data_IF_037064079310
#
_entry.id   IF_037064079310
#
_cell.length_a   1.000
_cell.length_b   1.000
_cell.length_c   1.000
_cell.angle_alpha   90.00
_cell.angle_beta   90.00
_cell.angle_gamma   90.00
#
_symmetry.space_group_name_H-M   'P 1'
#
loop_
_entity.id
_entity.type
_entity.pdbx_description
1 polymer ?
#
# COMPACT_ATOMS: atom_id res chain seq x y z
N UNK A 1 -24.59 27.65 -64.95
CA UNK A 1 -23.42 27.74 -63.80
C UNK A 1 -23.49 25.74 -63.69
N UNK A 2 -22.73 25.05 -64.34
CA UNK A 2 -21.41 24.93 -64.55
C UNK A 2 -20.56 25.00 -63.64
N UNK A 3 -19.83 23.94 -63.26
CA UNK A 3 -19.69 22.75 -63.46
C UNK A 3 -18.47 22.23 -62.49
N UNK A 4 -18.79 20.79 -62.63
CA UNK A 4 -17.90 19.69 -61.54
C UNK A 4 -16.53 19.47 -62.74
N UNK A 5 -15.81 19.22 -62.93
CA UNK A 5 -15.38 17.51 -62.35
C UNK A 5 -14.40 17.22 -61.82
N UNK A 6 -13.44 15.59 -61.25
CA UNK A 6 -12.99 14.99 -61.61
C UNK A 6 -11.00 15.27 -61.64
N UNK A 7 -10.23 14.57 -60.84
CA UNK A 7 -10.00 13.46 -61.40
C UNK A 7 -8.45 13.71 -62.12
N UNK A 8 -7.41 13.52 -61.85
CA UNK A 8 -6.11 12.58 -62.41
C UNK A 8 -5.09 12.57 -62.07
N UNK A 9 -4.56 11.32 -61.98
CA UNK A 9 -3.02 10.55 -61.70
C UNK A 9 -1.84 10.74 -62.94
N UNK A 10 -0.52 11.39 -62.14
CA UNK A 10 0.05 11.24 -63.67
C UNK A 10 1.55 11.91 -62.71
N UNK A 11 2.61 11.39 -62.75
CA UNK A 11 3.64 10.50 -63.71
C UNK A 11 4.79 9.75 -62.82
N UNK A 12 5.62 9.22 -62.48
CA UNK A 12 6.65 8.57 -63.76
C UNK A 12 7.86 9.08 -63.07
N UNK A 13 8.53 8.53 -62.77
CA UNK A 13 10.04 8.36 -62.96
C UNK A 13 11.25 7.08 -62.10
N UNK A 14 11.18 5.92 -63.56
CA UNK A 14 12.57 5.20 -63.72
C UNK A 14 12.84 4.19 -62.79
N UNK A 15 13.11 2.98 -63.37
CA UNK A 15 13.94 1.62 -63.23
C UNK A 15 15.18 2.20 -63.75
N UNK A 16 16.45 1.76 -63.49
CA UNK A 16 16.88 0.51 -64.18
C UNK A 16 17.49 -0.98 -63.86
N UNK A 17 16.91 -2.25 -64.11
CA UNK A 17 17.76 -3.46 -64.14
C UNK A 17 19.07 -3.23 -64.49
N UNK A 18 20.38 -3.72 -64.15
CA UNK A 18 21.13 -4.64 -64.13
C UNK A 18 22.00 -5.51 -63.48
N UNK A 19 22.10 -7.06 -63.57
CA UNK A 19 22.33 -7.70 -64.94
C UNK A 19 22.96 -9.37 -63.86
N UNK A 20 22.68 -10.04 -65.27
CA UNK A 20 22.92 -11.42 -64.63
C UNK A 20 24.49 -11.87 -64.74
N UNK A 21 24.49 -13.09 -63.98
CA UNK A 21 26.03 -13.92 -63.83
C UNK A 21 26.09 -14.97 -63.66
N UNK A 22 25.81 -15.56 -64.46
CA UNK A 22 25.80 -17.52 -64.23
C UNK A 22 27.03 -18.02 -64.37
N UNK A 23 27.58 -18.59 -63.36
CA UNK A 23 28.77 -19.54 -63.23
C UNK A 23 28.52 -20.95 -62.67
N UNK A 24 28.33 -22.29 -63.53
CA UNK A 24 28.47 -23.48 -62.96
C UNK A 24 30.00 -24.05 -63.50
N UNK A 25 30.69 -24.88 -62.81
CA UNK A 25 30.53 -25.67 -62.86
C UNK A 25 30.80 -27.30 -62.42
N UNK A 26 29.90 -28.20 -63.19
CA UNK A 26 30.69 -29.76 -62.53
C UNK A 26 30.50 -30.48 -62.17
N UNK A 27 29.81 -31.88 -61.77
CA UNK A 27 29.60 -32.88 -61.29
C UNK A 27 30.75 -33.66 -61.35
N UNK A 28 31.90 -34.34 -60.75
CA UNK A 28 32.36 -35.40 -60.73
C UNK A 28 32.17 -35.83 -59.19
N UNK A 29 32.40 -37.68 -59.50
CA UNK A 29 31.80 -38.03 -58.10
C UNK A 29 32.55 -38.63 -57.06
N UNK A 30 31.97 -38.81 -56.37
CA UNK A 30 32.64 -39.56 -54.42
C UNK A 30 32.06 -38.88 -53.53
N UNK A 31 31.12 -39.34 -52.88
CA UNK A 31 30.78 -39.48 -50.94
C UNK A 31 31.22 -38.37 -50.52
N UNK A 32 30.50 -37.45 -50.28
CA UNK A 32 29.93 -37.12 -48.91
C UNK A 32 28.72 -36.17 -48.13
N UNK A 33 27.98 -36.50 -47.72
CA UNK A 33 26.90 -35.49 -46.70
C UNK A 33 25.48 -34.61 -47.33
N UNK A 34 24.55 -34.27 -46.89
CA UNK A 34 24.61 -33.41 -46.15
C UNK A 34 23.89 -33.71 -44.76
N UNK A 35 24.33 -32.25 -43.81
CA UNK A 35 23.60 -32.31 -42.76
C UNK A 35 22.29 -31.69 -42.89
N UNK A 36 21.36 -32.31 -42.02
CA UNK A 36 19.53 -31.53 -42.22
C UNK A 36 19.76 -30.67 -41.04
N UNK A 37 19.71 -29.18 -41.31
CA UNK A 37 19.52 -28.34 -40.40
C UNK A 37 18.77 -28.31 -39.11
N UNK A 38 19.20 -28.20 -38.33
CA UNK A 38 18.85 -28.36 -36.72
C UNK A 38 18.03 -26.68 -36.64
N UNK A 39 16.58 -26.85 -36.99
CA UNK A 39 15.80 -25.76 -36.65
C UNK A 39 16.29 -25.08 -35.30
N UNK A 40 16.60 -24.11 -35.06
CA UNK A 40 16.64 -23.37 -34.15
C UNK A 40 15.47 -23.10 -33.25
N UNK A 41 15.76 -23.68 -32.22
CA UNK A 41 14.57 -23.25 -30.48
C UNK A 41 13.58 -22.07 -31.23
N UNK A 42 12.66 -22.33 -30.90
CA UNK A 42 11.97 -20.77 -31.07
C UNK A 42 12.26 -19.16 -30.29
N UNK A 43 12.68 -18.43 -30.18
CA UNK A 43 12.76 -17.27 -29.32
C UNK A 43 12.11 -17.45 -27.97
N UNK A 44 12.24 -17.05 -26.76
CA UNK A 44 11.81 -17.80 -26.00
C UNK A 44 10.46 -16.67 -26.14
N UNK A 45 9.16 -16.93 -25.80
CA UNK A 45 8.18 -16.22 -25.61
C UNK A 45 8.45 -14.90 -24.46
N UNK A 46 8.20 -13.34 -25.63
CA UNK A 46 8.86 -12.36 -24.95
C UNK A 46 7.29 -11.84 -23.65
N UNK A 47 7.94 -11.57 -22.70
CA UNK A 47 7.69 -11.61 -21.03
C UNK A 47 6.21 -10.66 -21.31
N UNK A 48 5.01 -11.00 -21.13
CA UNK A 48 3.42 -10.13 -20.96
C UNK A 48 3.77 -8.98 -20.43
N UNK A 49 3.60 -7.94 -20.62
CA UNK A 49 3.58 -6.64 -20.07
C UNK A 49 3.26 -6.64 -18.39
N UNK A 50 2.32 -7.72 -18.26
CA UNK A 50 1.80 -7.79 -16.60
C UNK A 50 3.50 -8.54 -15.90
N UNK A 51 4.09 -9.57 -16.52
CA UNK A 51 5.22 -9.89 -16.05
C UNK A 51 6.28 -8.60 -16.09
N UNK A 52 6.70 -8.10 -16.92
CA UNK A 52 7.33 -7.15 -17.04
C UNK A 52 7.18 -6.42 -15.66
N UNK A 53 5.97 -5.51 -15.64
CA UNK A 53 5.53 -5.01 -14.33
C UNK A 53 5.83 -5.33 -13.04
N UNK A 54 5.38 -6.70 -13.06
CA UNK A 54 5.42 -7.54 -11.58
C UNK A 54 7.11 -7.86 -11.49
N UNK A 55 7.85 -7.88 -12.39
CA UNK A 55 9.25 -7.85 -12.14
C UNK A 55 10.19 -6.50 -12.18
N UNK A 56 9.49 -5.25 -12.26
CA UNK A 56 9.74 -4.02 -12.41
C UNK A 56 9.56 -3.29 -11.06
N UNK A 57 8.52 -3.92 -10.01
CA UNK A 57 7.93 -4.22 -8.86
C UNK A 57 8.63 -4.74 -8.05
N UNK A 58 9.20 -5.98 -8.31
CA UNK A 58 10.22 -6.97 -7.39
C UNK A 58 11.57 -6.67 -7.51
N UNK A 59 11.99 -6.06 -8.02
CA UNK A 59 13.48 -5.28 -8.55
C UNK A 59 13.44 -4.16 -7.87
N UNK A 60 11.99 -3.36 -7.78
CA UNK A 60 12.11 -2.32 -6.93
C UNK A 60 12.30 -3.01 -5.27
N UNK A 61 11.33 -3.42 -4.66
CA UNK A 61 11.22 -3.97 -3.27
C UNK A 61 13.33 -4.37 -2.27
N UNK A 62 13.46 -3.67 -1.70
CA UNK A 62 14.78 -3.83 -1.06
C UNK A 62 14.65 -4.88 0.17
N UNK A 63 12.92 -5.26 0.58
CA UNK A 63 12.39 -6.59 1.28
C UNK A 63 11.67 -7.43 0.88
N UNK A 64 11.49 -8.58 0.56
CA UNK A 64 10.64 -9.58 0.11
C UNK A 64 9.74 -9.63 1.70
N UNK A 65 8.21 -10.09 1.59
CA UNK A 65 7.41 -10.35 2.57
C UNK A 65 8.42 -11.06 3.46
N UNK A 66 8.70 -12.20 2.45
CA UNK A 66 9.17 -13.75 3.49
C UNK A 66 10.87 -13.28 3.44
N UNK A 67 11.71 -12.27 3.09
CA UNK A 67 12.66 -11.97 3.99
C UNK A 67 12.73 -11.75 5.48
N UNK A 68 14.18 -12.42 6.12
CA UNK A 68 14.09 -11.56 7.73
C UNK A 68 15.52 -10.27 8.05
N UNK A 69 15.30 -9.57 8.15
CA UNK A 69 16.12 -8.38 8.26
C UNK A 69 16.86 -8.59 9.59
N UNK A 70 18.01 -7.56 9.32
CA UNK A 70 18.97 -7.89 10.62
C UNK A 70 18.30 -7.18 12.14
N UNK A 71 18.41 -7.87 12.85
CA UNK A 71 17.65 -7.78 14.39
C UNK A 71 17.57 -6.60 14.56
N UNK A 72 18.46 -5.31 14.49
CA UNK A 72 18.66 -3.98 14.47
C UNK A 72 17.63 -3.11 13.74
N UNK A 73 17.85 -3.70 12.61
CA UNK A 73 16.71 -3.05 11.74
C UNK A 73 15.38 -3.09 11.68
N UNK A 74 14.90 -4.56 12.28
CA UNK A 74 13.85 -4.61 12.58
C UNK A 74 12.82 -3.88 13.65
N UNK A 75 13.95 -3.85 14.69
CA UNK A 75 13.73 -2.71 15.94
C UNK A 75 13.14 -1.30 15.26
N UNK A 76 14.44 -0.55 14.58
CA UNK A 76 13.65 0.65 14.04
C UNK A 76 12.64 0.87 13.32
N UNK A 77 12.66 -0.24 12.06
CA UNK A 77 11.30 -0.57 11.34
C UNK A 77 9.84 -0.66 11.77
N UNK A 78 10.06 -1.48 12.46
CA UNK A 78 9.04 -1.84 13.55
C UNK A 78 8.19 -0.90 15.09
N UNK A 79 9.29 0.43 15.33
CA UNK A 79 9.15 1.25 15.71
C UNK A 79 8.56 2.44 14.77
N UNK A 80 8.99 2.35 13.57
CA UNK A 80 8.88 3.52 12.71
C UNK A 80 6.96 3.42 12.48
N UNK A 81 6.76 1.77 12.04
CA UNK A 81 5.64 1.32 12.09
C UNK A 81 4.31 1.57 13.24
N UNK A 82 4.77 1.40 14.19
CA UNK A 82 4.45 1.83 15.53
C UNK A 82 3.93 3.31 15.42
N UNK A 83 5.07 4.13 15.34
CA UNK A 83 4.48 5.19 15.07
C UNK A 83 3.62 5.86 13.94
N UNK A 84 3.50 5.15 12.70
CA UNK A 84 2.64 5.55 11.83
C UNK A 84 1.19 5.31 12.81
N UNK A 85 0.83 3.96 12.81
CA UNK A 85 0.15 3.54 13.03
C UNK A 85 -0.45 3.81 14.39
N UNK A 86 0.18 4.50 15.50
CA UNK A 86 -0.66 4.85 16.70
C UNK A 86 -1.49 6.34 16.18
N UNK A 87 -0.72 7.52 15.37
CA UNK A 87 -1.56 8.24 15.28
C UNK A 87 -2.86 8.07 15.00
N UNK A 88 -3.38 7.45 13.85
CA UNK A 88 -4.75 7.12 13.38
C UNK A 88 -5.31 5.99 14.43
N UNK A 89 -4.84 5.17 15.10
CA UNK A 89 -5.48 4.80 15.93
C UNK A 89 -6.02 5.59 17.27
N UNK A 90 -5.27 6.27 17.51
CA UNK A 90 -5.00 7.42 18.87
C UNK A 90 -6.86 8.50 18.34
N UNK A 91 -6.79 8.95 17.00
CA UNK A 91 -7.66 9.94 16.59
C UNK A 91 -9.09 9.16 16.89
N UNK A 92 -9.56 7.95 16.75
CA UNK A 92 -10.85 7.35 16.79
C UNK A 92 -11.12 7.52 18.49
N UNK A 93 -10.64 7.44 19.60
CA UNK A 93 -10.99 7.23 20.95
C UNK A 93 -11.56 8.69 20.68
N UNK A 94 -10.58 9.65 20.52
CA UNK A 94 -10.29 11.20 20.67
C UNK A 94 -11.99 11.71 20.25
N UNK A 95 -12.30 11.49 18.96
CA UNK A 95 -13.37 11.72 18.00
C UNK A 95 -14.70 11.25 18.75
N UNK A 96 -14.84 10.20 19.48
CA UNK A 96 -15.50 9.48 20.43
C UNK A 96 -16.05 9.84 21.74
N UNK A 97 -14.87 10.56 22.36
CA UNK A 97 -15.20 10.75 23.47
C UNK A 97 -15.82 11.96 23.83
N UNK A 98 -15.97 13.05 23.56
CA UNK A 98 -16.80 13.95 23.57
C UNK A 98 -18.36 13.76 23.04
N UNK A 99 -18.31 12.65 22.40
CA UNK A 99 -19.60 12.07 22.04
C UNK A 99 -20.58 10.97 22.62
N UNK A 100 -19.06 10.78 23.78
CA UNK A 100 -19.47 9.77 24.80
C UNK A 100 -19.55 10.87 26.11
N UNK A 101 -19.54 12.13 26.26
CA UNK A 101 -19.92 12.60 28.03
C UNK A 101 -18.73 12.33 28.57
N UNK A 102 -17.63 11.92 27.72
CA UNK A 102 -16.58 12.10 29.09
C UNK A 102 -15.47 13.46 28.89
N UNK A 103 -15.08 13.77 29.89
CA UNK A 103 -14.36 14.91 30.05
C UNK A 103 -12.90 14.63 29.75
N UNK A 104 -12.44 16.30 29.30
CA UNK A 104 -10.92 15.89 28.56
C UNK A 104 -9.77 15.48 29.95
N UNK A 105 -10.15 15.74 31.18
CA UNK A 105 -9.61 15.66 32.30
C UNK A 105 -9.95 13.57 32.81
N UNK A 106 -10.97 13.43 32.66
CA UNK A 106 -11.45 12.12 32.67
C UNK A 106 -9.99 10.74 32.74
N UNK A 107 -10.01 9.98 33.77
CA UNK A 107 -9.15 9.47 33.43
C UNK A 107 -9.83 7.76 32.66
N UNK A 108 -10.64 7.56 32.43
CA UNK A 108 -11.44 6.83 30.89
C UNK A 108 -10.59 7.23 29.78
N UNK A 109 -10.88 8.37 29.50
CA UNK A 109 -10.44 8.53 28.38
C UNK A 109 -9.10 8.07 27.89
N UNK A 110 -8.17 8.24 29.05
CA UNK A 110 -6.87 7.09 29.04
C UNK A 110 -6.87 5.79 28.78
N UNK A 111 -8.45 5.36 29.40
CA UNK A 111 -8.21 3.75 29.33
C UNK A 111 -9.39 3.40 28.54
N UNK A 112 -9.53 4.14 27.74
CA UNK A 112 -10.32 4.27 26.18
C UNK A 112 -8.60 3.72 24.85
N UNK A 113 -7.83 4.56 25.29
CA UNK A 113 -6.58 5.08 24.49
C UNK A 113 -5.66 3.78 24.59
N UNK A 114 -5.57 3.28 25.93
CA UNK A 114 -4.88 2.57 26.23
C UNK A 114 -5.21 0.92 25.79
N UNK A 115 -6.71 0.52 25.87
CA UNK A 115 -7.14 -0.43 25.70
C UNK A 115 -7.28 -0.37 23.63
N UNK A 116 -7.99 0.26 23.24
CA UNK A 116 -7.36 0.48 21.86
C UNK A 116 -6.24 -0.17 21.24
N UNK A 117 -4.84 0.34 22.06
CA UNK A 117 -3.74 0.36 21.28
C UNK A 117 -3.13 -1.12 21.47
N UNK A 118 -3.88 -1.79 22.89
CA UNK A 118 -3.71 -2.58 23.29
C UNK A 118 -3.97 -4.19 22.63
N UNK A 119 -5.17 -3.98 22.16
CA UNK A 119 -5.74 -4.79 21.51
C UNK A 119 -5.54 -4.85 20.19
N UNK A 120 -5.43 -3.59 19.56
CA UNK A 120 -4.67 -3.78 18.39
C UNK A 120 -2.90 -4.53 17.92
N UNK A 121 -2.34 -4.19 19.31
CA UNK A 121 -1.16 -4.72 19.25
C UNK A 121 -1.25 -6.60 19.18
N UNK A 122 -2.50 -7.04 20.10
CA UNK A 122 -2.96 -8.44 20.09
C UNK A 122 -3.62 -8.99 18.80
N UNK A 123 -4.25 -8.35 18.42
CA UNK A 123 -4.80 -8.74 16.91
C UNK A 123 -4.12 -8.54 15.99
N UNK A 124 -2.71 -7.92 15.54
CA UNK A 124 -1.99 -7.81 14.66
C UNK A 124 -1.19 -9.05 14.67
N UNK A 125 -0.93 -9.04 16.06
CA UNK A 125 0.04 -10.25 16.63
C UNK A 125 -0.77 -11.95 15.91
N UNK A 126 -2.26 -11.67 16.54
CA UNK A 126 -2.60 -12.71 16.26
C UNK A 126 -3.30 -13.16 14.71
N UNK A 127 -3.24 -11.79 13.75
CA UNK A 127 -3.24 -11.99 12.24
C UNK A 127 -2.29 -12.04 11.48
N UNK A 128 -0.54 -12.11 12.33
CA UNK A 128 0.36 -11.84 11.69
C UNK A 128 0.70 -14.13 12.32
N UNK A 129 0.41 -13.97 13.30
CA UNK A 129 1.12 -15.63 13.88
C UNK A 129 -0.23 -16.63 12.82
N UNK A 130 -1.10 -16.69 13.31
CA UNK A 130 -2.18 -17.56 12.85
C UNK A 130 -3.13 -17.36 12.01
N UNK A 131 -3.24 -15.94 11.51
CA UNK A 131 -3.95 -15.14 10.05
C UNK A 131 -3.68 -16.03 9.24
N UNK A 132 -3.34 -14.60 7.98
CA UNK A 132 -2.88 -14.67 6.61
C UNK A 132 -1.82 -14.64 6.90
N UNK A 133 -0.86 -14.64 7.70
CA UNK A 133 0.59 -14.11 8.07
C UNK A 133 1.24 -13.44 6.73
N UNK A 134 0.13 -12.47 6.61
CA UNK A 134 0.46 -11.37 6.00
C UNK A 134 1.15 -10.10 6.82
N UNK A 135 2.20 -9.52 6.64
CA UNK A 135 2.51 -8.17 7.26
C UNK A 135 1.51 -6.95 7.41
N UNK A 136 0.11 -7.23 8.13
CA UNK A 136 -1.07 -6.30 8.22
C UNK A 136 -1.08 -6.03 9.47
N UNK A 137 -0.59 -4.29 9.85
CA UNK A 137 -0.98 -3.94 10.91
C UNK A 137 -2.54 -3.84 11.04
N UNK A 138 -3.43 -4.02 11.80
CA UNK A 138 -4.74 -4.21 12.52
C UNK A 138 -4.80 -2.87 13.28
N UNK A 139 -6.08 -2.26 13.41
CA UNK A 139 -6.28 -0.95 14.05
C UNK A 139 -7.76 -0.66 13.77
N UNK A 140 -8.40 0.55 14.65
CA UNK A 140 -9.96 0.52 14.50
C UNK A 140 -9.80 1.58 13.12
N UNK A 141 -11.07 1.02 12.45
CA UNK A 141 -11.56 1.51 11.17
C UNK A 141 -12.09 2.45 11.30
N UNK A 142 -12.03 3.50 10.34
CA UNK A 142 -12.76 4.95 10.84
C UNK A 142 -13.84 4.60 9.54
N UNK A 143 -14.19 3.62 8.81
CA UNK A 143 -15.54 3.34 8.14
C UNK A 143 -16.54 3.08 9.23
N UNK A 144 -16.33 2.69 10.35
CA UNK A 144 -17.55 2.45 11.54
C UNK A 144 -17.43 3.71 12.39
N UNK A 145 -16.72 4.74 11.36
CA UNK A 145 -16.71 6.06 12.91
C UNK A 145 -17.94 6.90 12.53
N UNK A 146 -18.55 7.36 11.20
CA UNK A 146 -19.73 7.50 10.73
C UNK A 146 -21.01 7.01 10.95
N UNK A 147 -20.54 5.65 11.30
CA UNK A 147 -21.79 4.94 12.03
C UNK A 147 -22.23 4.57 13.12
N UNK A 148 -20.98 5.06 13.95
CA UNK A 148 -20.94 5.18 15.74
C UNK A 148 -21.52 6.63 15.69
N UNK A 149 -20.92 7.55 15.02
CA UNK A 149 -21.45 8.80 15.50
C UNK A 149 -23.17 8.89 15.09
N UNK A 150 -23.44 8.53 14.35
CA UNK A 150 -24.99 8.49 13.63
C UNK A 150 -25.75 7.55 14.97
N UNK A 151 -25.43 6.52 16.03
CA UNK A 151 -26.26 6.34 17.00
C UNK A 151 -25.88 7.01 17.86
N UNK A 152 -24.79 7.41 18.62
CA UNK A 152 -24.40 8.14 19.48
C UNK A 152 -25.29 9.54 19.19
N UNK A 153 -25.70 10.14 18.31
CA UNK A 153 -26.54 11.30 18.26
C UNK A 153 -28.16 11.04 17.73
N UNK A 154 -28.57 9.94 17.37
CA UNK A 154 -30.04 9.30 17.74
C UNK A 154 -30.91 8.75 18.57
N UNK A 155 -29.96 7.44 19.52
CA UNK A 155 -30.21 6.78 20.49
C UNK A 155 -29.81 7.67 21.41
N UNK A 156 -29.24 8.81 21.85
CA UNK A 156 -29.08 8.86 23.21
C UNK A 156 -28.84 10.94 22.74
N UNK A 157 -29.17 11.49 24.37
CA UNK A 157 -29.50 12.77 24.25
C UNK A 157 -27.94 13.01 24.06
N UNK A 158 -28.30 14.95 23.66
CA UNK A 158 -26.86 15.49 23.54
C UNK A 158 -26.21 15.77 24.52
N UNK A 159 -24.88 16.14 25.35
CA UNK A 159 -24.13 15.64 26.20
C UNK A 159 -24.22 17.24 26.78
N UNK A 160 -24.64 18.11 25.68
CA UNK A 160 -25.20 19.40 26.55
C UNK A 160 -26.18 19.86 27.48
N UNK A 161 -27.26 18.71 27.17
CA UNK A 161 -28.48 18.80 27.79
C UNK A 161 -28.54 18.18 29.16
N UNK A 162 -27.41 16.90 29.49
CA UNK A 162 -27.00 16.63 30.43
C UNK A 162 -26.52 17.22 31.98
N UNK A 163 -27.08 17.38 32.89
CA UNK A 163 -26.08 18.09 34.29
C UNK A 163 -25.31 17.91 34.28
N UNK A 164 -24.22 17.29 33.39
CA UNK A 164 -23.21 16.58 34.19
C UNK A 164 -22.04 16.82 35.53
N UNK A 165 -22.48 18.24 35.85
CA UNK A 165 -21.59 19.29 36.56
C UNK A 165 -22.54 18.85 38.08
N UNK A 166 -23.30 18.60 37.59
CA UNK A 166 -24.36 18.41 39.24
C UNK A 166 -24.69 16.90 39.22
N UNK A 167 -24.15 15.90 38.85
CA UNK A 167 -24.41 14.55 39.05
C UNK A 167 -22.78 14.27 39.65
N UNK A 168 -22.92 12.83 40.15
CA UNK A 168 -21.67 12.10 41.02
C UNK A 168 -21.03 11.25 39.83
N UNK A 169 -19.80 10.91 40.32
CA UNK A 169 -18.68 10.38 39.26
C UNK A 169 -19.25 8.78 39.06
N UNK A 170 -20.50 8.38 39.85
CA UNK A 170 -21.09 7.18 39.51
C UNK A 170 -21.81 7.30 38.11
N UNK A 171 -22.61 8.25 38.95
CA UNK A 171 -23.96 8.58 37.39
C UNK A 171 -22.92 9.24 36.11
N UNK A 172 -21.87 10.02 36.38
CA UNK A 172 -21.37 10.05 35.34
C UNK A 172 -20.33 8.98 34.50
N UNK A 173 -19.77 7.90 35.20
CA UNK A 173 -19.44 6.84 34.49
C UNK A 173 -20.58 6.15 33.76
N UNK A 174 -21.70 5.89 34.45
CA UNK A 174 -23.00 5.05 33.83
C UNK A 174 -23.07 5.65 32.43
N UNK A 175 -22.94 7.07 31.81
CA UNK A 175 -23.64 7.94 31.19
C UNK A 175 -23.00 6.98 30.01
N UNK A 176 -21.16 7.68 30.13
CA UNK A 176 -20.67 7.09 28.68
C UNK A 176 -20.43 4.78 28.80
N UNK A 177 -20.38 4.79 30.22
CA UNK A 177 -20.22 3.21 29.86
C UNK A 177 -21.61 2.42 29.34
N UNK A 178 -23.03 2.98 29.26
CA UNK A 178 -24.32 3.02 28.62
C UNK A 178 -23.87 2.96 26.80
N UNK A 179 -23.51 4.30 26.45
CA UNK A 179 -22.78 4.50 24.77
C UNK A 179 -21.61 3.62 24.58
N UNK A 180 -20.65 3.32 25.29
CA UNK A 180 -19.89 2.38 25.12
C UNK A 180 -20.76 0.99 24.59
N UNK A 181 -21.26 0.69 25.40
CA UNK A 181 -21.55 -0.77 25.57
C UNK A 181 -22.85 -0.92 24.10
N UNK A 182 -23.74 -0.11 23.64
CA UNK A 182 -24.34 -0.15 22.52
C UNK A 182 -23.62 -0.11 21.75
N UNK A 183 -22.59 0.43 21.24
CA UNK A 183 -21.64 0.52 19.97
C UNK A 183 -20.72 -1.01 19.87
N UNK A 184 -20.16 -1.63 21.03
CA UNK A 184 -19.70 -2.64 21.46
C UNK A 184 -20.52 -3.69 20.87
N UNK A 185 -22.23 -4.18 21.70
CA UNK A 185 -22.69 -4.73 20.82
C UNK A 185 -23.34 -4.78 19.61
N UNK A 186 -23.49 -3.48 18.57
CA UNK A 186 -23.27 -3.28 16.95
C UNK A 186 -22.36 -3.53 16.43
N UNK A 187 -21.16 -3.66 16.78
CA UNK A 187 -19.82 -3.87 16.39
C UNK A 187 -19.86 -5.56 16.55
N UNK A 188 -20.37 -5.74 17.48
CA UNK A 188 -19.52 -7.57 17.94
C UNK A 188 -20.94 -7.92 16.81
N UNK A 189 -22.11 -7.47 16.92
CA UNK A 189 -23.09 -8.42 15.83
C UNK A 189 -22.63 -8.16 14.05
N UNK A 190 -22.31 -6.79 13.85
CA UNK A 190 -21.10 -6.33 12.43
C UNK A 190 -20.57 -7.62 12.38
N UNK A 191 -19.76 -7.83 13.17
CA UNK A 191 -18.39 -8.42 13.24
C UNK A 191 -18.75 -10.59 12.74
N UNK A 192 -19.90 -10.48 13.94
CA UNK A 192 -20.76 -11.92 13.33
C UNK A 192 -20.74 -12.14 12.08
N UNK A 193 -21.53 -11.01 11.64
CA UNK A 193 -22.48 -11.28 10.34
C UNK A 193 -21.42 -11.07 9.29
N UNK A 194 -19.98 -10.70 9.63
CA UNK A 194 -18.86 -10.16 8.24
C UNK A 194 -18.29 -11.61 8.52
N UNK A 195 -17.87 -12.25 9.49
CA UNK A 195 -17.62 -13.66 9.41
C UNK A 195 -18.59 -14.77 9.10
N UNK A 196 -19.40 -14.78 8.99
CA UNK A 196 -20.63 -15.93 8.45
C UNK A 196 -20.48 -15.04 6.90
N UNK A 197 -21.04 -13.86 6.39
CA UNK A 197 -20.36 -13.56 4.71
C UNK A 197 -19.09 -14.14 3.84
N UNK A 198 -18.11 -14.06 5.13
CA UNK A 198 -16.63 -14.12 4.81
C UNK A 198 -16.74 -16.14 4.47
N UNK A 199 -17.25 -16.45 5.27
CA UNK A 199 -17.62 -18.38 5.04
C UNK A 199 -18.25 -19.01 4.06
N UNK A 200 -19.25 -18.06 4.03
CA UNK A 200 -20.39 -18.17 2.51
C UNK A 200 -18.83 -17.89 1.56
N UNK A 201 -18.31 -17.27 1.14
CA UNK A 201 -17.76 -17.23 0.26
C UNK A 201 -18.59 -16.29 -0.50
N UNK A 202 -19.44 -15.55 -0.42
CA UNK A 202 -20.28 -14.22 -1.47
C UNK A 202 -19.16 -13.33 -1.38
N UNK A 203 -18.23 -12.85 -0.26
CA UNK A 203 -17.06 -12.05 -0.79
C UNK A 203 -16.74 -11.99 -2.16
N UNK A 204 -16.18 -13.46 -2.35
CA UNK A 204 -15.31 -13.74 -4.00
C UNK A 204 -16.11 -13.34 -5.09
N UNK A 205 -17.53 -13.36 -5.07
CA UNK A 205 -18.47 -13.17 -6.05
C UNK A 205 -19.00 -11.86 -5.98
N UNK A 206 -18.20 -11.29 -4.71
CA UNK A 206 -18.91 -9.59 -5.21
C UNK A 206 -18.10 -9.02 -4.95
N UNK A 207 -16.91 -9.43 -5.05
CA UNK A 207 -15.17 -8.63 -5.31
C UNK A 207 -14.92 -8.80 -7.89
N UNK A 208 -15.87 -9.87 -7.55
CA UNK A 208 -15.56 -9.41 -9.27
C UNK A 208 -16.54 -8.22 -9.65
N UNK A 209 -17.78 -7.80 -9.10
CA UNK A 209 -18.50 -6.96 -9.48
C UNK A 209 -18.04 -5.56 -9.00
N UNK A 210 -17.66 -5.60 -7.77
CA UNK A 210 -16.76 -4.60 -7.29
C UNK A 210 -15.85 -3.70 -7.59
N UNK A 211 -15.57 -3.25 -9.26
CA UNK A 211 -14.74 -2.54 -9.75
C UNK A 211 -13.63 -1.51 -9.16
N UNK A 212 -12.99 -0.91 -9.30
CA UNK A 212 -12.13 0.04 -7.99
C UNK A 212 -12.64 1.33 -8.42
N UNK A 213 -13.26 1.64 -9.75
CA UNK A 213 -14.29 2.92 -9.83
C UNK A 213 -15.20 2.69 -8.54
N UNK A 214 -15.60 2.09 -8.17
CA UNK A 214 -16.67 2.38 -6.85
C UNK A 214 -16.09 2.19 -5.54
N UNK A 215 -15.01 0.94 -5.74
CA UNK A 215 -14.54 1.32 -4.40
C UNK A 215 -13.80 3.14 -3.87
N UNK A 216 -13.05 3.40 -5.27
CA UNK A 216 -12.32 4.62 -4.82
C UNK A 216 -12.71 5.95 -3.99
N UNK A 217 -13.88 6.27 -4.70
CA UNK A 217 -15.24 6.99 -4.49
C UNK A 217 -15.84 6.99 -2.98
N UNK A 218 -16.04 5.47 -2.90
CA UNK A 218 -16.24 5.29 -1.29
C UNK A 218 -15.50 5.82 -0.35
N UNK A 219 -14.16 5.33 -0.29
CA UNK A 219 -13.39 5.57 0.28
C UNK A 219 -13.13 6.87 0.67
N UNK A 220 -13.02 7.81 -0.43
CA UNK A 220 -12.59 8.77 -0.31
C UNK A 220 -13.85 9.94 -0.04
N UNK A 221 -15.60 9.10 -0.09
CA UNK A 221 -16.34 10.07 0.68
C UNK A 221 -16.29 9.61 2.13
N UNK A 222 -16.02 8.67 2.82
CA UNK A 222 -15.64 7.98 3.95
C UNK A 222 -14.28 9.26 4.51
N UNK A 223 -13.09 9.66 4.08
CA UNK A 223 -12.50 10.44 4.36
C UNK A 223 -12.98 12.26 4.36
N UNK A 224 -13.88 12.04 3.13
CA UNK A 224 -14.44 13.57 3.15
C UNK A 224 -15.38 13.81 4.23
N UNK A 225 -16.24 13.16 4.58
CA UNK A 225 -17.02 13.00 5.86
C UNK A 225 -15.93 13.08 7.32
N UNK A 226 -15.33 12.88 7.38
CA UNK A 226 -13.99 13.30 8.65
C UNK A 226 -13.39 14.69 8.66
N UNK A 227 -14.02 15.21 7.77
CA UNK A 227 -12.75 16.35 7.07
C UNK A 227 -13.25 17.13 7.91
N UNK A 228 -14.55 17.76 7.93
CA UNK A 228 -15.11 18.73 8.75
C UNK A 228 -14.69 18.72 10.73
N UNK A 229 -15.07 17.30 10.88
CA UNK A 229 -14.28 17.11 12.26
C UNK A 229 -12.56 17.45 12.65
N UNK A 230 -12.14 17.05 11.79
CA UNK A 230 -10.75 16.92 11.66
C UNK A 230 -10.25 18.58 11.47
N UNK A 231 -11.04 19.45 10.58
CA UNK A 231 -10.90 20.78 10.26
C UNK A 231 -11.11 21.90 11.50
N UNK A 232 -11.95 21.56 12.45
CA UNK A 232 -12.81 22.12 13.62
C UNK A 232 -11.78 21.87 14.49
N UNK A 233 -11.00 20.76 15.26
CA UNK A 233 -10.32 20.32 15.86
C UNK A 233 -8.54 20.46 15.44
N UNK A 234 -8.55 20.95 14.08
CA UNK A 234 -6.89 21.42 13.89
C UNK A 234 -6.94 23.08 13.58
N UNK A 235 -8.35 23.41 13.72
CA UNK A 235 -8.42 25.09 13.98
C UNK A 235 -8.06 25.55 14.92
N UNK A 236 -8.38 24.90 16.54
CA UNK A 236 -8.35 25.69 17.85
C UNK A 236 -6.60 25.63 17.74
N UNK A 237 -5.94 25.14 17.25
CA UNK A 237 -4.39 24.95 17.15
C UNK A 237 -3.90 25.44 16.03
N UNK A 238 -4.37 26.14 15.15
CA UNK A 238 -3.32 26.09 13.45
C UNK A 238 -2.16 26.63 13.29
N UNK A 239 -1.66 27.05 14.80
CA UNK A 239 -0.16 27.37 14.06
C UNK A 239 0.38 25.81 14.25
N UNK A 240 0.32 24.54 15.55
CA UNK A 240 0.61 23.72 15.01
C UNK A 240 0.53 22.80 14.14
N UNK A 241 -0.75 22.95 13.49
CA UNK A 241 -1.43 22.12 12.63
C UNK A 241 -0.62 22.54 10.96
N UNK A 242 -0.61 23.66 11.03
CA UNK A 242 0.34 24.01 9.99
C UNK A 242 1.69 23.82 10.04
N UNK A 243 2.07 24.10 10.96
CA UNK A 243 3.54 23.75 11.40
C UNK A 243 4.07 21.90 10.74
N UNK A 244 3.25 21.29 11.30
CA UNK A 244 3.11 19.74 11.10
C UNK A 244 2.89 19.58 9.82
N UNK A 245 1.88 20.28 8.98
CA UNK A 245 1.67 19.83 7.89
C UNK A 245 2.67 20.47 6.69
N UNK A 246 3.48 21.89 7.26
CA UNK A 246 4.90 22.29 6.34
C UNK A 246 5.72 20.92 6.48
N UNK A 247 6.47 20.36 7.54
CA UNK A 247 7.54 19.65 8.18
C UNK A 247 6.94 18.45 7.31
N UNK A 248 5.77 17.93 7.13
CA UNK A 248 5.40 16.62 6.55
C UNK A 248 5.49 17.00 4.91
N UNK A 249 5.64 18.28 4.61
CA UNK A 249 5.26 18.62 2.91
C UNK A 249 6.96 18.75 2.61
N UNK A 250 7.95 19.36 3.49
CA UNK A 250 9.50 19.29 3.79
C UNK A 250 10.11 17.80 3.28
N UNK A 251 9.54 17.16 4.74
CA UNK A 251 10.26 15.82 4.22
C UNK A 251 9.82 14.53 3.20
N UNK A 252 8.74 14.76 2.88
CA UNK A 252 8.36 14.01 2.34
C UNK A 252 9.01 14.36 0.75
N UNK A 253 8.43 15.81 0.12
CA UNK A 253 8.57 16.50 -0.79
C UNK A 253 9.86 16.54 -1.24
N UNK A 254 10.56 17.42 -0.31
CA UNK A 254 11.74 18.63 -0.34
C UNK A 254 13.18 17.25 -0.05
N UNK A 255 13.26 16.27 0.86
CA UNK A 255 14.14 15.59 1.32
C UNK A 255 14.15 14.51 0.84
N UNK A 256 13.36 13.58 0.00
CA UNK A 256 13.31 12.82 -0.64
C UNK A 256 14.38 12.58 -1.66
N UNK A 257 15.23 13.90 -2.02
CA UNK A 257 15.73 13.90 -3.02
C UNK A 257 17.41 14.32 -2.46
N UNK A 258 17.47 14.72 -1.14
CA UNK A 258 18.44 14.33 -0.74
C UNK A 258 19.33 13.61 -0.11
N UNK A 259 20.70 12.93 -0.19
CA UNK A 259 21.26 12.66 0.52
C UNK A 259 21.82 12.52 1.46
N UNK A 260 21.65 11.86 2.70
CA UNK A 260 21.96 12.54 4.31
C UNK A 260 23.26 11.36 4.48
N UNK A 261 24.18 12.31 4.40
CA UNK A 261 25.67 11.63 4.71
C UNK A 261 25.77 10.88 6.02
N UNK A 262 25.44 9.55 6.01
CA UNK A 262 25.55 8.87 7.54
C UNK A 262 26.98 8.07 7.59
N UNK A 263 27.86 8.45 8.70
CA UNK A 263 28.82 8.27 8.96
C UNK A 263 29.22 6.57 8.96
N UNK A 264 29.44 5.89 8.22
CA UNK A 264 29.14 3.99 8.55
C UNK A 264 31.08 4.03 9.09
N UNK A 265 30.66 3.55 10.43
CA UNK A 265 31.85 3.42 10.75
C UNK A 265 32.53 1.45 10.58
N UNK A 266 33.44 1.08 9.96
CA UNK A 266 34.14 -0.16 9.24
C UNK A 266 35.07 -0.26 9.83
N UNK A 267 35.75 -1.22 10.89
CA UNK A 267 36.98 -2.43 11.50
C UNK A 267 37.87 -1.95 10.84
N UNK A 268 37.69 -1.77 9.06
CA UNK A 268 39.40 -2.11 8.34
C UNK A 268 39.30 -0.71 7.92
N UNK A 269 38.22 0.53 7.54
CA UNK A 269 38.52 2.06 6.92
C UNK A 269 37.90 2.92 7.46
N UNK A 270 37.90 2.70 9.23
CA UNK A 270 37.73 4.06 9.56
C UNK A 270 36.09 4.41 9.12
N UNK A 271 35.79 5.97 9.75
CA UNK A 271 34.69 7.30 9.67
C UNK A 271 34.12 7.02 7.95
N UNK A 272 33.87 6.24 7.45
CA UNK A 272 33.33 6.72 5.74
C UNK A 272 31.85 7.20 5.84
N UNK A 273 31.91 8.71 5.07
CA UNK A 273 30.61 9.50 5.16
C UNK A 273 29.72 8.87 3.82
N UNK A 274 29.26 8.17 4.05
CA UNK A 274 28.17 7.03 2.81
C UNK A 274 27.13 8.10 2.57
N UNK A 275 26.58 8.43 1.73
CA UNK A 275 25.49 9.14 1.09
C UNK A 275 24.22 8.27 1.24
N UNK A 276 23.54 7.97 2.15
CA UNK A 276 22.40 6.85 2.57
C UNK A 276 21.55 8.01 1.73
N UNK A 277 20.40 7.65 1.43
CA UNK A 277 19.11 7.85 0.54
C UNK A 277 18.27 7.89 1.46
N UNK A 278 17.80 8.45 2.89
CA UNK A 278 16.95 8.02 4.30
C UNK A 278 15.67 7.80 3.38
N UNK A 279 14.99 8.88 2.22
CA UNK A 279 13.41 8.79 2.01
C UNK A 279 13.47 8.18 0.36
N UNK A 280 14.71 7.42 -0.13
CA UNK A 280 14.84 6.64 -1.22
C UNK A 280 15.09 5.20 -0.69
N UNK A 281 14.74 4.75 0.82
CA UNK A 281 14.73 3.12 1.21
C UNK A 281 13.76 2.45 0.52
N UNK A 282 12.84 2.87 -0.33
CA UNK A 282 12.03 2.62 -1.40
C UNK A 282 12.65 2.59 -3.34
N UNK A 283 13.09 1.52 -3.90
CA UNK A 283 14.10 0.65 -3.65
C UNK A 283 14.96 1.23 -4.95
N UNK A 284 16.53 1.25 -4.69
CA UNK A 284 17.31 1.60 -5.75
C UNK A 284 18.00 -0.40 -5.61
N UNK A 285 18.27 -1.28 -6.38
CA UNK A 285 19.24 -1.78 -6.55
C UNK A 285 20.52 -1.02 -6.62
N UNK A 286 21.26 -1.27 -5.54
CA UNK A 286 22.88 -0.49 -6.37
C UNK A 286 23.00 -1.83 -6.74
N UNK A 287 22.57 -1.87 -8.50
CA UNK A 287 24.10 -2.44 -9.37
C UNK A 287 24.91 -1.37 -9.29
N UNK A 288 25.89 -1.97 -8.59
CA UNK A 288 27.08 -1.38 -8.27
C UNK A 288 28.20 -2.38 -8.12
N UNK A 289 28.29 -2.74 -9.42
CA UNK A 289 29.54 -3.09 -10.07
C UNK A 289 30.31 -4.58 -9.03
N UNK A 290 29.66 -5.62 -9.18
CA UNK A 290 31.04 -6.61 -9.47
C UNK A 290 30.55 -7.54 -10.35
N UNK A 291 31.16 -6.59 -11.97
CA UNK A 291 31.15 -7.48 -13.07
C UNK A 291 32.66 -8.33 -12.74
N UNK A 292 32.73 -9.83 -12.47
CA UNK A 292 33.51 -10.59 -11.99
C UNK A 292 33.15 -12.08 -11.92
N UNK A 293 33.41 -12.69 -13.22
CA UNK A 293 33.09 -14.47 -12.88
C UNK A 293 32.05 -15.36 -12.88
N UNK A 294 32.01 -15.75 -14.20
CA UNK A 294 30.92 -16.67 -14.88
C UNK A 294 30.80 -18.05 -13.71
N UNK A 295 29.33 -18.57 -14.12
CA UNK A 295 29.00 -20.10 -13.50
C UNK A 295 27.24 -20.02 -14.08
N UNK A 296 27.33 -21.00 -14.60
CA UNK A 296 25.79 -21.31 -14.32
C UNK A 296 25.28 -22.55 -14.00
N UNK A 297 24.38 -22.55 -12.75
CA UNK A 297 23.54 -23.57 -12.67
C UNK A 297 22.05 -22.50 -12.09
N UNK A 298 20.93 -23.10 -12.87
CA UNK A 298 19.76 -22.94 -13.09
C UNK A 298 18.83 -24.60 -13.04
N UNK A 299 18.56 -24.70 -11.65
CA UNK A 299 17.18 -25.62 -11.28
C UNK A 299 16.02 -24.93 -11.45
N UNK A 300 14.80 -25.67 -11.71
CA UNK A 300 13.98 -24.58 -11.89
C UNK A 300 12.52 -24.80 -10.34
N UNK A 301 12.32 -23.14 -9.71
CA UNK A 301 12.00 -22.89 -9.36
C UNK A 301 10.05 -23.04 -9.69
N UNK A 302 9.85 -23.72 -9.11
CA UNK A 302 7.72 -23.99 -8.95
C UNK A 302 6.94 -22.23 -8.98
N UNK A 303 6.87 -21.94 -9.45
CA UNK A 303 5.47 -20.92 -9.92
C UNK A 303 3.90 -21.66 -8.47
N UNK A 304 3.82 -20.38 -7.41
CA UNK A 304 2.97 -20.72 -7.01
C UNK A 304 2.55 -19.62 -7.46
N UNK A 305 1.34 -19.73 -8.56
CA UNK A 305 0.23 -18.70 -8.82
C UNK A 305 -0.91 -18.31 -7.63
N UNK A 306 -1.41 -17.67 -6.93
CA UNK A 306 -2.42 -17.33 -6.25
C UNK A 306 -3.12 -16.16 -6.60
N UNK A 307 -4.32 -16.03 -7.31
CA UNK A 307 -5.13 -15.56 -7.81
C UNK A 307 -6.24 -14.70 -6.42
#
# INVERSE_FOLDING_TARGET
MADNPTFEIEEGATLPQKENGATLPQKENGVIQPQLDAEAPPPPPSPSPEEEAKDALTSELLYTVDDVPPWYMCIFLGLQHYLTMVGATITIPFLLTPLMCIDDNDPARGKLVSTIIFVSGIVTLLQATFGVRLPIIQGGTFSFLVPTIAILTTTFEACRDLPLATMTEEEREEVWQQRMREIQGAIAVSAIFQVLVGFTGIIGILLTWITPLAIAPTVALVGLSLFEVAADKASLHWGVSFMTMALLILFSQYLRNVGVPVPTYSKDKGVSFSSVYIFKLFPRRLVGEQQGTDGPHHGPARQLSLV
#
